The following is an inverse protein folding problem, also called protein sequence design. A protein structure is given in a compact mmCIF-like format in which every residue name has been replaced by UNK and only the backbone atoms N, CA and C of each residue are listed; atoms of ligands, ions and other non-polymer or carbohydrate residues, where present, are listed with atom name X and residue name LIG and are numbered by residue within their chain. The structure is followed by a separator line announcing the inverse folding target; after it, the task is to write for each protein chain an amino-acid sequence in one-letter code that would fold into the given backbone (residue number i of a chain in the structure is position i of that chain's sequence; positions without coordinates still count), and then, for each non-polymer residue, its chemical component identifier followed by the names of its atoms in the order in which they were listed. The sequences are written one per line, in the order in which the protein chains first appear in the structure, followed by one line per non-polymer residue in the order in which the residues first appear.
data_IF_278409265299
#
_entry.id   IF_278409265299
#
_cell.length_a   1.000
_cell.length_b   1.000
_cell.length_c   1.000
_cell.angle_alpha   90.00
_cell.angle_beta   90.00
_cell.angle_gamma   90.00
#
_symmetry.space_group_name_H-M   'P 1'
#
loop_
_entity.id
_entity.type
_entity.pdbx_description
1 polymer ?
#
# COMPACT_ATOMS: atom_id res chain seq x y z
N UNK A 1 -21.76 -17.23 -16.93
CA UNK A 1 -21.06 -17.69 -15.08
C UNK A 1 -21.99 -16.83 -14.31
N UNK A 2 -22.01 -16.95 -13.45
CA UNK A 2 -22.84 -16.39 -12.25
C UNK A 2 -22.27 -15.46 -11.34
N UNK A 3 -22.61 -14.13 -11.25
CA UNK A 3 -21.42 -13.73 -9.97
C UNK A 3 -21.59 -14.35 -8.48
N UNK A 4 -20.77 -13.76 -8.20
CA UNK A 4 -20.38 -14.61 -6.07
C UNK A 4 -21.92 -13.64 -5.24
N UNK A 5 -22.29 -12.80 -5.62
CA UNK A 5 -23.57 -11.90 -5.33
C UNK A 5 -24.81 -13.38 -5.63
N UNK A 6 -24.87 -13.85 -6.84
CA UNK A 6 -26.18 -14.54 -7.52
C UNK A 6 -25.52 -15.79 -6.42
N UNK A 7 -24.79 -16.24 -5.76
CA UNK A 7 -24.56 -17.69 -5.38
C UNK A 7 -25.53 -17.66 -3.71
N UNK A 8 -26.22 -19.08 -3.66
CA UNK A 8 -27.33 -19.26 -2.58
C UNK A 8 -26.18 -18.94 -1.42
N UNK A 9 -24.71 -19.44 -1.47
CA UNK A 9 -23.91 -19.13 -0.07
C UNK A 9 -23.19 -17.86 -0.63
N UNK A 10 -22.93 -17.23 0.45
CA UNK A 10 -21.98 -15.71 -0.21
C UNK A 10 -20.42 -16.28 0.56
N UNK A 11 -20.63 -16.75 1.62
CA UNK A 11 -18.90 -17.29 1.87
C UNK A 11 -18.26 -18.76 1.06
N UNK A 12 -17.09 -18.23 0.62
CA UNK A 12 -16.56 -18.83 0.02
C UNK A 12 -15.80 -19.98 0.77
N UNK A 13 -14.63 -20.96 0.63
CA UNK A 13 -13.68 -22.00 1.45
C UNK A 13 -13.15 -21.40 1.92
N UNK A 14 -13.09 -21.34 3.78
CA UNK A 14 -12.80 -21.06 4.73
C UNK A 14 -11.91 -21.58 5.28
N UNK A 15 -10.26 -21.92 4.83
CA UNK A 15 -9.50 -22.59 5.88
C UNK A 15 -8.40 -22.11 7.36
N UNK A 16 -8.02 -22.61 8.07
CA UNK A 16 -6.82 -22.46 8.42
C UNK A 16 -5.55 -23.37 8.01
N UNK A 17 -4.62 -23.11 8.27
CA UNK A 17 -3.05 -22.82 8.30
C UNK A 17 -2.44 -23.34 9.45
N UNK A 18 -1.57 -23.74 9.54
CA UNK A 18 -0.61 -23.93 10.99
C UNK A 18 0.83 -24.54 10.23
N UNK A 19 1.47 -22.78 10.24
CA UNK A 19 2.96 -22.93 9.67
C UNK A 19 3.58 -23.27 10.38
N UNK A 20 4.81 -23.88 10.48
CA UNK A 20 6.14 -24.28 11.08
C UNK A 20 7.01 -22.77 11.70
N UNK A 21 7.65 -22.64 12.44
CA UNK A 21 8.67 -21.51 12.96
C UNK A 21 9.36 -20.73 11.92
N UNK A 22 10.20 -22.18 10.91
CA UNK A 22 10.57 -21.18 9.75
C UNK A 22 9.51 -20.70 8.53
N UNK A 23 8.12 -21.48 8.29
CA UNK A 23 7.63 -20.11 7.90
C UNK A 23 6.86 -19.31 8.04
N UNK A 24 6.52 -19.47 9.67
CA UNK A 24 6.57 -17.95 10.20
C UNK A 24 7.36 -16.85 10.20
N UNK A 25 8.21 -17.19 10.08
CA UNK A 25 9.57 -16.32 9.71
C UNK A 25 9.80 -15.68 8.21
N UNK A 26 9.43 -16.62 7.40
CA UNK A 26 9.27 -15.91 6.03
C UNK A 26 8.24 -15.33 5.85
N UNK A 27 6.79 -15.69 6.03
CA UNK A 27 5.61 -15.36 6.58
C UNK A 27 6.28 -13.70 7.44
N UNK A 28 6.35 -13.61 8.02
CA UNK A 28 6.59 -12.25 9.12
C UNK A 28 7.36 -11.22 8.21
N UNK A 29 9.03 -12.16 7.88
CA UNK A 29 9.22 -10.59 6.70
C UNK A 29 8.93 -10.09 5.79
N UNK A 30 7.79 -11.10 4.88
CA UNK A 30 7.52 -10.98 3.46
C UNK A 30 6.07 -9.85 3.99
N UNK A 31 5.46 -10.26 5.04
CA UNK A 31 4.46 -9.18 5.70
C UNK A 31 4.72 -7.55 6.12
N UNK A 32 6.25 -7.44 6.86
CA UNK A 32 6.61 -6.45 7.35
C UNK A 32 7.27 -5.99 5.94
N UNK A 33 7.90 -6.33 5.09
CA UNK A 33 7.98 -5.92 4.02
C UNK A 33 7.00 -5.27 3.30
N UNK A 34 6.13 -5.85 2.95
CA UNK A 34 4.86 -5.50 1.81
C UNK A 34 3.83 -4.39 3.05
N UNK A 35 3.76 -4.13 4.05
CA UNK A 35 3.64 -3.19 5.32
C UNK A 35 4.88 -1.74 4.86
N UNK A 36 5.62 -2.06 5.25
CA UNK A 36 7.02 -0.65 5.02
C UNK A 36 6.52 -0.12 3.63
N UNK A 37 6.34 -0.66 2.23
CA UNK A 37 6.16 -0.31 0.75
C UNK A 37 4.63 0.77 1.37
N UNK A 38 3.64 0.13 1.67
CA UNK A 38 2.60 0.11 1.90
C UNK A 38 1.91 1.64 2.74
N UNK A 39 2.77 1.89 4.06
CA UNK A 39 2.97 2.97 4.51
C UNK A 39 4.26 4.23 4.03
N UNK A 40 5.19 3.82 3.17
CA UNK A 40 5.49 4.76 2.71
C UNK A 40 5.21 5.17 0.89
N UNK A 41 4.07 4.41 0.86
CA UNK A 41 3.26 4.66 -0.63
C UNK A 41 1.77 5.65 -0.04
N UNK A 42 1.55 5.50 1.31
CA UNK A 42 0.60 6.43 1.74
C UNK A 42 1.34 7.54 2.45
N UNK A 43 2.47 7.53 3.00
CA UNK A 43 3.20 8.93 3.07
C UNK A 43 3.27 10.05 2.19
N UNK A 44 3.84 9.24 1.20
CA UNK A 44 4.08 10.30 -0.26
C UNK A 44 2.54 10.77 -0.51
N UNK A 45 1.41 9.94 -0.58
CA UNK A 45 0.26 10.78 -1.05
C UNK A 45 -0.22 11.50 0.12
N UNK A 46 0.15 11.27 1.38
CA UNK A 46 -0.15 12.80 2.60
C UNK A 46 0.98 13.90 2.19
N UNK A 47 1.93 13.29 2.22
CA UNK A 47 3.37 14.67 1.63
C UNK A 47 3.01 15.71 0.62
N UNK A 48 2.39 14.67 -0.40
CA UNK A 48 1.76 15.67 -1.88
C UNK A 48 1.16 16.52 -1.62
N UNK A 49 -0.45 16.26 -0.80
CA UNK A 49 -1.35 16.72 -0.56
C UNK A 49 -0.80 17.98 0.12
N UNK A 50 0.15 17.56 1.47
CA UNK A 50 0.05 18.68 2.19
C UNK A 50 0.67 19.90 1.14
N UNK A 51 2.03 19.52 0.40
CA UNK A 51 2.70 20.22 -0.66
C UNK A 51 1.70 21.14 -1.07
N UNK A 52 0.74 20.18 -1.92
CA UNK A 52 -0.05 21.36 -3.05
C UNK A 52 -1.16 22.39 -2.24
N UNK A 53 -1.05 22.32 -1.13
CA UNK A 53 -1.60 22.97 -0.65
C UNK A 53 -0.82 24.61 -0.43
N UNK A 54 -0.22 24.71 -0.32
CA UNK A 54 1.33 25.49 -0.71
C UNK A 54 0.98 26.39 -1.89
N UNK A 55 0.13 27.31 -1.68
CA UNK A 55 -0.35 28.26 -3.20
C UNK A 55 0.80 29.15 -3.52
N UNK A 56 1.90 29.46 -2.80
CA UNK A 56 3.12 30.24 -3.34
C UNK A 56 4.31 29.21 -4.11
N UNK A 57 4.77 29.11 -5.11
CA UNK A 57 5.89 28.48 -6.45
C UNK A 57 7.09 28.91 -5.22
N UNK A 58 7.10 28.33 -4.54
CA UNK A 58 8.63 27.92 -3.90
C UNK A 58 9.66 26.85 -4.70
N UNK A 59 10.65 27.10 -5.26
CA UNK A 59 11.79 26.19 -5.61
C UNK A 59 11.71 25.08 -4.89
N UNK A 60 12.37 25.18 -3.88
CA UNK A 60 12.20 23.77 -2.88
C UNK A 60 10.89 22.67 -3.09
N UNK A 61 9.85 23.05 -2.87
CA UNK A 61 8.66 23.11 -2.70
C UNK A 61 8.36 22.11 -4.53
N UNK A 62 8.71 23.08 -5.15
CA UNK A 62 8.50 21.99 -6.53
C UNK A 62 9.50 20.50 -6.71
N UNK A 63 10.83 21.25 -6.35
CA UNK A 63 11.60 20.31 -6.51
C UNK A 63 11.04 18.92 -6.07
N UNK A 64 10.77 19.24 -4.00
CA UNK A 64 10.20 17.96 -3.24
C UNK A 64 9.13 17.32 -3.98
N UNK A 65 8.06 18.19 -4.68
CA UNK A 65 6.57 17.43 -5.60
C UNK A 65 7.33 16.87 -6.81
N UNK A 66 8.30 17.16 -7.68
CA UNK A 66 8.86 16.40 -8.55
C UNK A 66 9.56 15.05 -7.88
N UNK A 67 10.21 14.98 -7.06
CA UNK A 67 11.02 14.24 -6.67
C UNK A 67 10.13 13.31 -5.88
N UNK A 68 8.57 13.12 -5.41
CA UNK A 68 7.18 12.38 -5.08
C UNK A 68 7.04 11.98 -5.74
N UNK A 69 6.64 12.67 -6.90
CA UNK A 69 6.04 11.88 -8.19
C UNK A 69 6.65 11.20 -8.76
N UNK A 70 8.01 11.01 -9.18
CA UNK A 70 8.93 10.24 -9.38
C UNK A 70 9.10 9.14 -8.48
N UNK A 71 8.99 9.09 -7.52
CA UNK A 71 8.47 7.56 -6.16
C UNK A 71 7.73 7.10 -6.48
N UNK A 72 6.23 7.52 -6.74
CA UNK A 72 5.29 7.13 -6.84
C UNK A 72 4.74 6.56 -7.94
N UNK A 73 5.52 6.49 -9.13
CA UNK A 73 5.61 5.89 -10.49
C UNK A 73 6.87 5.37 -10.50
N UNK A 74 7.88 4.84 -9.95
CA UNK A 74 8.74 3.40 -9.61
C UNK A 74 8.32 2.47 -9.49
#
# INVERSE_FOLDING_TARGET
MKSMAQLEYHYGLKVRIYPSDHQKQIIKVNSDASRFVYNEMVAIGKELWQLSRVKLPIDTVQDRIQQLKFRQNA
#
